data_IF_823982129356
#
_entry.id   IF_823982129356
#
_cell.length_a   1.000
_cell.length_b   1.000
_cell.length_c   1.000
_cell.angle_alpha   90.00
_cell.angle_beta   90.00
_cell.angle_gamma   90.00
#
_symmetry.space_group_name_H-M   'P 1'
#
loop_
_entity.id
_entity.type
_entity.pdbx_description
1 polymer ?
#
# COMPACT_ATOMS: atom_id res chain seq x y z
N UNK A 1 14.91 -30.80 -53.52
CA UNK A 1 14.62 -29.65 -52.19
C UNK A 1 15.27 -30.62 -51.27
N UNK A 2 16.14 -30.23 -50.65
CA UNK A 2 16.99 -30.59 -49.14
C UNK A 2 16.25 -30.48 -48.23
N UNK A 3 15.48 -31.76 -47.95
CA UNK A 3 14.35 -31.85 -46.31
C UNK A 3 15.09 -31.36 -45.21
N UNK A 4 15.12 -30.79 -44.86
CA UNK A 4 16.04 -30.66 -43.36
C UNK A 4 15.22 -31.46 -42.23
N UNK A 5 16.24 -32.36 -41.96
CA UNK A 5 16.48 -33.21 -40.78
C UNK A 5 15.98 -32.23 -40.19
N UNK A 6 14.98 -32.46 -39.13
CA UNK A 6 14.14 -32.09 -37.75
C UNK A 6 15.32 -32.64 -36.63
N UNK A 7 15.51 -31.43 -36.17
CA UNK A 7 16.40 -32.07 -34.75
C UNK A 7 15.39 -33.08 -34.13
N UNK A 8 16.11 -33.96 -33.32
CA UNK A 8 15.32 -35.28 -32.40
C UNK A 8 15.00 -34.91 -31.59
N UNK A 9 13.53 -34.98 -30.74
CA UNK A 9 12.70 -34.78 -30.18
C UNK A 9 13.90 -35.03 -28.99
N UNK A 10 13.77 -34.14 -27.48
CA UNK A 10 14.85 -34.37 -26.68
C UNK A 10 14.39 -35.91 -26.13
N UNK A 11 15.09 -36.70 -25.59
CA UNK A 11 14.61 -37.65 -24.50
C UNK A 11 14.34 -37.30 -23.51
N UNK A 12 12.59 -37.83 -23.13
CA UNK A 12 12.12 -37.99 -21.77
C UNK A 12 12.75 -37.90 -20.63
N UNK A 13 14.15 -38.63 -20.55
CA UNK A 13 15.02 -39.00 -19.75
C UNK A 13 16.01 -37.84 -19.43
N UNK A 14 16.15 -37.08 -20.42
CA UNK A 14 17.21 -36.02 -20.24
C UNK A 14 16.16 -34.67 -19.86
N UNK A 15 14.80 -34.92 -20.08
CA UNK A 15 13.79 -33.49 -19.99
C UNK A 15 13.48 -33.83 -18.24
N UNK A 16 13.41 -35.27 -17.79
CA UNK A 16 13.01 -35.25 -16.28
C UNK A 16 14.79 -35.04 -15.58
N UNK A 17 15.61 -35.41 -15.96
CA UNK A 17 17.19 -34.93 -15.11
C UNK A 17 17.18 -33.44 -15.24
N UNK A 18 16.68 -32.86 -16.53
CA UNK A 18 16.74 -31.42 -16.04
C UNK A 18 15.91 -30.68 -15.65
N UNK A 19 14.82 -31.45 -15.22
CA UNK A 19 13.42 -30.74 -14.24
C UNK A 19 14.28 -31.18 -12.80
N UNK A 20 14.65 -32.00 -12.36
CA UNK A 20 15.26 -32.68 -11.19
C UNK A 20 16.84 -31.64 -10.89
N UNK A 21 17.14 -31.31 -11.76
CA UNK A 21 18.63 -30.27 -11.55
C UNK A 21 17.76 -28.69 -11.52
N UNK A 22 16.70 -28.60 -12.28
CA UNK A 22 15.94 -27.00 -11.88
C UNK A 22 15.34 -26.92 -10.60
N UNK A 23 15.15 -27.86 -10.26
CA UNK A 23 14.27 -28.56 -8.78
C UNK A 23 15.11 -28.36 -7.67
N UNK A 24 16.07 -28.99 -7.78
CA UNK A 24 17.61 -28.78 -7.04
C UNK A 24 18.14 -27.27 -6.86
N UNK A 25 18.13 -26.72 -8.05
CA UNK A 25 18.83 -25.29 -8.08
C UNK A 25 18.13 -24.38 -7.84
N UNK A 26 16.55 -24.60 -7.98
CA UNK A 26 15.72 -23.63 -6.50
C UNK A 26 15.53 -23.81 -5.55
N UNK A 27 16.55 -25.19 -4.72
CA UNK A 27 16.27 -25.30 -3.52
C UNK A 27 17.42 -24.75 -2.46
N UNK A 28 18.52 -24.26 -3.54
CA UNK A 28 19.54 -23.38 -3.20
C UNK A 28 19.68 -21.87 -4.03
N UNK A 29 18.53 -21.23 -4.15
CA UNK A 29 18.79 -20.40 -4.60
C UNK A 29 16.75 -19.67 -4.33
N UNK A 30 16.95 -18.20 -4.70
CA UNK A 30 15.81 -17.28 -4.71
C UNK A 30 14.69 -18.08 -5.70
N UNK A 31 13.49 -18.04 -4.88
CA UNK A 31 12.28 -18.48 -6.13
C UNK A 31 12.18 -17.85 -6.72
N UNK A 32 12.01 -17.59 -8.28
CA UNK A 32 12.12 -17.18 -9.35
C UNK A 32 11.13 -15.94 -9.19
N UNK A 33 9.64 -16.22 -8.58
CA UNK A 33 8.87 -15.92 -8.24
C UNK A 33 8.97 -14.76 -7.75
N UNK A 34 9.85 -14.60 -6.70
CA UNK A 34 10.76 -13.39 -6.32
C UNK A 34 11.13 -12.29 -7.23
N UNK A 35 11.06 -12.63 -8.40
CA UNK A 35 11.68 -11.70 -9.44
C UNK A 35 10.64 -11.20 -10.85
N UNK A 36 9.53 -11.59 -9.70
CA UNK A 36 7.60 -10.89 -10.80
C UNK A 36 7.52 -11.74 -11.89
N UNK A 37 8.07 -13.35 -12.18
CA UNK A 37 7.67 -13.76 -13.09
C UNK A 37 6.09 -14.59 -12.76
N UNK A 38 5.36 -13.68 -12.90
CA UNK A 38 4.21 -14.10 -11.93
C UNK A 38 2.97 -14.11 -13.14
N UNK A 39 2.89 -15.16 -13.65
CA UNK A 39 1.81 -15.47 -14.98
C UNK A 39 0.83 -16.24 -14.08
N UNK A 40 0.93 -17.13 -13.37
CA UNK A 40 0.42 -17.30 -12.65
C UNK A 40 -0.63 -17.12 -11.23
N UNK A 41 -1.87 -17.17 -11.54
CA UNK A 41 -2.86 -17.16 -9.59
C UNK A 41 -1.89 -18.27 -8.52
N UNK A 42 -1.23 -17.71 -8.05
CA UNK A 42 -0.72 -18.76 -7.07
C UNK A 42 -1.53 -18.32 -5.65
N UNK A 43 -1.64 -19.43 -4.96
CA UNK A 43 -2.47 -19.76 -3.71
C UNK A 43 -1.74 -18.91 -2.75
N UNK A 44 -2.73 -18.00 -1.62
CA UNK A 44 -2.04 -17.69 -0.74
C UNK A 44 -0.77 -18.88 -0.04
N UNK A 45 -1.55 -19.62 -0.10
CA UNK A 45 -0.66 -20.78 1.02
C UNK A 45 0.81 -21.11 0.02
N UNK A 46 1.19 -21.24 -0.99
CA UNK A 46 2.22 -21.09 -1.79
C UNK A 46 3.11 -19.86 -1.62
N UNK A 47 3.12 -18.51 -1.70
CA UNK A 47 3.51 -17.57 -1.17
C UNK A 47 3.69 -17.74 -0.03
N UNK A 48 3.16 -18.08 1.41
CA UNK A 48 3.62 -18.25 2.72
C UNK A 48 4.63 -19.36 2.77
N UNK A 49 4.55 -20.57 2.25
CA UNK A 49 5.94 -21.23 1.95
C UNK A 49 7.16 -21.00 1.24
N UNK A 50 7.15 -20.02 0.33
CA UNK A 50 7.95 -19.54 -0.48
C UNK A 50 8.65 -18.04 0.35
N UNK A 51 7.96 -17.42 0.56
CA UNK A 51 8.43 -16.63 1.83
C UNK A 51 9.13 -17.22 3.42
N UNK A 52 8.89 -18.05 3.81
CA UNK A 52 9.79 -19.10 4.81
C UNK A 52 10.85 -19.30 4.09
N UNK A 53 11.22 -20.05 3.35
CA UNK A 53 11.82 -20.57 2.19
C UNK A 53 13.02 -19.39 2.10
N UNK A 54 12.59 -18.28 1.31
CA UNK A 54 13.18 -17.20 1.67
C UNK A 54 13.94 -16.52 2.71
N UNK A 55 13.11 -16.38 3.85
CA UNK A 55 13.90 -16.27 5.21
C UNK A 55 14.51 -17.13 5.83
N UNK A 56 14.47 -18.83 5.60
CA UNK A 56 15.60 -19.74 5.77
C UNK A 56 16.86 -18.93 5.16
N UNK A 57 16.73 -18.96 3.91
CA UNK A 57 18.10 -18.51 3.22
C UNK A 57 18.51 -17.14 3.27
N UNK A 58 18.25 -16.17 3.83
CA UNK A 58 18.14 -14.94 3.92
C UNK A 58 18.61 -14.72 5.68
N UNK A 59 18.05 -15.69 6.69
CA UNK A 59 18.77 -15.92 7.82
C UNK A 59 20.08 -15.85 8.15
N UNK A 60 21.14 -15.97 7.28
CA UNK A 60 22.46 -16.20 7.74
C UNK A 60 22.81 -14.83 7.33
N UNK A 61 22.66 -14.34 6.45
CA UNK A 61 22.73 -13.15 5.82
C UNK A 61 22.44 -12.03 6.84
N UNK A 62 21.05 -12.38 7.37
CA UNK A 62 20.82 -11.16 8.52
C UNK A 62 21.70 -11.45 9.63
N UNK A 63 21.73 -12.53 10.08
CA UNK A 63 22.75 -12.40 11.26
C UNK A 63 24.20 -12.05 10.93
N UNK A 64 24.72 -12.72 10.31
CA UNK A 64 25.99 -12.28 9.62
C UNK A 64 25.84 -10.42 9.54
N UNK A 65 24.87 -9.84 8.84
CA UNK A 65 24.71 -8.41 9.31
C UNK A 65 25.15 -7.83 10.30
N UNK A 66 23.66 -8.30 10.88
CA UNK A 66 23.77 -7.53 12.52
C UNK A 66 25.24 -8.10 13.11
N UNK A 67 25.58 -9.03 13.35
CA UNK A 67 26.90 -9.17 13.92
C UNK A 67 27.79 -8.08 13.50
N UNK A 68 28.05 -7.91 11.97
CA UNK A 68 29.46 -6.98 11.60
C UNK A 68 28.81 -5.70 12.18
N UNK A 69 27.39 -4.96 11.90
CA UNK A 69 27.01 -4.17 12.42
C UNK A 69 27.26 -3.42 13.85
N UNK A 70 26.94 -4.62 14.42
CA UNK A 70 27.33 -4.40 16.11
C UNK A 70 28.32 -4.60 16.55
N UNK A 71 29.37 -5.27 15.95
CA UNK A 71 31.01 -5.28 15.86
C UNK A 71 31.52 -3.82 15.78
N UNK A 72 31.02 -3.63 14.79
CA UNK A 72 31.87 -2.09 14.56
C UNK A 72 30.62 -0.66 15.34
N UNK A 73 29.74 -0.93 15.82
CA UNK A 73 29.17 0.33 16.34
C UNK A 73 30.20 -0.09 18.35
N UNK A 74 30.08 -1.39 18.22
CA UNK A 74 30.78 -1.58 19.62
C UNK A 74 32.34 -1.41 19.43
N UNK A 75 32.78 -1.44 17.96
CA UNK A 75 34.00 -0.75 18.31
C UNK A 75 34.05 0.47 18.62
N UNK A 76 33.61 1.18 17.45
CA UNK A 76 32.92 2.68 17.90
C UNK A 76 33.05 3.37 19.24
N UNK A 77 32.00 2.69 19.62
CA UNK A 77 31.98 3.15 21.63
C UNK A 77 32.41 2.53 22.32
N UNK A 78 33.89 1.97 22.31
CA UNK A 78 35.03 1.58 23.19
C UNK A 78 36.39 2.51 22.40
N UNK A 79 36.21 3.11 21.46
CA UNK A 79 37.35 4.16 20.86
C UNK A 79 36.56 5.33 21.35
N UNK A 80 35.16 5.40 21.25
CA UNK A 80 34.71 6.92 22.18
C UNK A 80 35.13 6.95 24.02
N UNK A 81 35.33 5.61 24.25
CA UNK A 81 35.50 5.35 25.60
C UNK A 81 36.64 5.57 26.36
N UNK A 82 37.78 5.18 25.21
CA UNK A 82 39.40 5.16 25.39
C UNK A 82 39.57 6.67 24.87
N UNK A 83 39.37 7.30 24.28
CA UNK A 83 39.63 8.71 24.16
C UNK A 83 38.96 9.86 24.12
N UNK A 84 37.52 9.90 24.39
CA UNK A 84 37.13 10.70 24.96
C UNK A 84 36.39 11.52 24.01
N UNK A 85 36.79 11.44 22.89
CA UNK A 85 36.60 11.74 21.58
C UNK A 85 34.99 11.79 21.12
N UNK A 86 33.89 12.52 20.94
CA UNK A 86 32.40 12.09 20.09
C UNK A 86 32.35 12.63 19.01
N UNK A 87 32.15 11.76 17.87
CA UNK A 87 31.70 12.04 16.46
C UNK A 87 30.76 13.20 16.71
N UNK A 88 30.28 14.18 16.10
CA UNK A 88 28.81 15.09 15.88
C UNK A 88 27.92 14.78 17.14
N UNK A 89 28.04 15.64 18.43
CA UNK A 89 26.99 15.43 19.63
C UNK A 89 26.33 14.46 19.41
N UNK A 90 26.80 13.22 19.60
CA UNK A 90 26.85 11.68 19.80
C UNK A 90 26.79 11.88 21.68
N UNK A 91 25.84 12.00 22.36
CA UNK A 91 26.05 11.86 24.25
C UNK A 91 25.95 10.45 24.56
N UNK A 92 26.91 9.48 24.86
CA UNK A 92 26.46 8.41 25.15
C UNK A 92 26.03 9.14 26.51
N UNK A 93 24.75 8.00 26.95
CA UNK A 93 23.99 8.25 28.64
C UNK A 93 25.25 7.92 29.64
N UNK A 94 25.25 9.08 30.70
CA UNK A 94 26.30 9.09 31.76
C UNK A 94 25.66 7.47 32.91
N UNK A 95 26.32 6.89 33.07
CA UNK A 95 26.02 5.64 33.52
C UNK A 95 25.61 4.37 33.22
N UNK A 96 26.06 4.37 31.95
CA UNK A 96 26.17 2.99 31.38
C UNK A 96 27.49 1.63 31.62
N UNK A 97 27.50 0.59 32.14
CA UNK A 97 28.51 -0.27 32.87
C UNK A 97 29.68 0.07 31.17
N UNK A 98 30.74 -0.38 31.88
CA UNK A 98 31.69 -0.78 31.02
C UNK A 98 31.60 -1.47 29.94
N UNK A 99 30.99 -3.07 30.16
CA UNK A 99 30.66 -3.98 29.63
C UNK A 99 29.31 -4.01 28.41
N UNK A 100 28.69 -2.87 28.69
CA UNK A 100 27.47 -2.40 27.66
C UNK A 100 28.26 -2.62 26.30
N UNK A 101 26.79 -3.78 25.75
CA UNK A 101 27.12 -3.72 24.24
C UNK A 101 26.49 -3.21 23.44
N UNK A 102 26.39 -2.98 22.05
CA UNK A 102 25.30 -2.06 21.26
C UNK A 102 24.56 -3.16 20.70
N UNK A 103 23.44 -4.08 20.19
CA UNK A 103 22.74 -4.70 19.63
C UNK A 103 22.53 -3.84 17.85
N UNK A 104 22.20 -4.65 17.15
CA UNK A 104 21.64 -3.84 16.20
C UNK A 104 21.03 -4.33 15.48
N UNK A 105 19.71 -4.24 15.44
CA UNK A 105 18.07 -4.80 15.21
C UNK A 105 17.97 -4.21 13.50
N UNK A 106 17.98 -4.94 11.97
CA UNK A 106 17.44 -5.30 10.90
C UNK A 106 16.08 -5.68 10.68
N UNK A 107 15.10 -4.97 10.59
CA UNK A 107 13.89 -5.84 10.63
C UNK A 107 13.89 -6.30 9.00
N UNK A 108 13.75 -7.36 8.61
CA UNK A 108 13.52 -8.17 7.43
C UNK A 108 11.92 -8.09 7.01
N UNK A 109 11.38 -7.24 6.19
CA UNK A 109 10.06 -7.45 5.97
C UNK A 109 10.04 -7.97 4.74
N UNK A 110 9.16 -9.34 4.52
CA UNK A 110 8.66 -10.06 3.00
C UNK A 110 7.40 -9.15 3.19
N UNK A 111 7.07 -8.37 1.80
CA UNK A 111 5.43 -8.12 1.75
C UNK A 111 4.68 -9.41 1.80
N UNK A 112 5.14 -10.40 1.27
CA UNK A 112 4.03 -11.73 0.96
C UNK A 112 3.72 -12.54 1.86
N UNK A 113 4.53 -12.50 3.07
CA UNK A 113 4.28 -12.59 4.66
C UNK A 113 3.43 -11.76 5.24
N UNK A 114 3.71 -10.39 5.00
CA UNK A 114 2.56 -9.49 5.82
C UNK A 114 1.15 -10.15 5.25
N UNK A 115 0.86 -9.66 3.81
CA UNK A 115 -0.64 -10.42 3.43
C UNK A 115 -0.80 -11.61 3.93
N UNK A 116 -0.63 -12.68 4.15
CA UNK A 116 -0.92 -13.97 4.88
C UNK A 116 -1.56 -13.67 6.65
N UNK A 117 -0.01 -12.90 6.85
CA UNK A 117 -0.44 -12.64 8.26
C UNK A 117 -1.54 -11.95 8.43
N UNK A 118 -1.81 -11.06 7.45
CA UNK A 118 -2.84 -9.86 7.63
C UNK A 118 -4.16 -10.92 7.41
N UNK A 119 -3.85 -11.82 6.67
CA UNK A 119 -5.11 -12.44 6.41
C UNK A 119 -5.63 -13.70 7.08
N UNK A 120 -4.99 -14.33 7.63
CA UNK A 120 -4.80 -15.05 9.12
C UNK A 120 -5.54 -14.28 9.88
N UNK A 121 -4.89 -13.07 10.47
CA UNK A 121 -5.79 -12.48 11.34
C UNK A 121 -7.27 -11.95 11.18
N UNK A 122 -7.26 -11.80 9.73
CA UNK A 122 -8.48 -11.45 9.61
C UNK A 122 -9.87 -12.51 9.61
N UNK A 123 -9.05 -14.06 9.62
CA UNK A 123 -10.08 -14.89 9.27
C UNK A 123 -9.91 -15.40 11.14
N UNK A 124 -9.71 -15.04 11.97
CA UNK A 124 -9.20 -14.73 13.95
C UNK A 124 -10.04 -14.11 13.87
N UNK A 125 -10.19 -12.69 13.29
CA UNK A 125 -10.91 -11.67 14.35
C UNK A 125 -11.61 -10.82 12.78
N UNK A 126 -12.76 -11.26 12.07
CA UNK A 126 -13.07 -10.70 11.02
C UNK A 126 -13.73 -8.94 11.01
N UNK A 127 -13.75 -8.35 12.59
CA UNK A 127 -13.78 -7.16 12.76
C UNK A 127 -12.39 -6.04 12.26
N UNK A 128 -10.97 -7.11 12.73
CA UNK A 128 -9.29 -6.38 12.71
C UNK A 128 -9.36 -5.73 10.99
N UNK A 129 -9.60 -3.88 11.67
CA UNK A 129 -8.90 -3.11 10.38
C UNK A 129 -7.91 -2.62 11.07
N UNK A 130 -6.58 -3.26 9.58
CA UNK A 130 -5.44 -2.02 10.02
C UNK A 130 -5.65 -0.92 9.83
N UNK A 131 -4.60 0.30 10.28
CA UNK A 131 -4.85 1.46 9.23
C UNK A 131 -4.34 1.87 7.75
N UNK A 132 -4.80 2.01 7.10
CA UNK A 132 -4.59 2.37 5.72
C UNK A 132 -2.73 3.25 5.59
N UNK A 133 -2.65 3.69 6.56
CA UNK A 133 -0.73 4.04 7.06
C UNK A 133 0.18 3.10 7.06
N UNK A 134 -0.56 1.76 8.02
CA UNK A 134 -0.04 0.80 8.37
C UNK A 134 0.42 -0.15 7.25
N UNK A 135 -0.81 -0.05 6.13
CA UNK A 135 -0.87 -0.91 5.20
C UNK A 135 0.21 -0.79 4.20
N UNK A 136 0.60 0.90 3.86
CA UNK A 136 1.11 1.49 2.86
C UNK A 136 2.49 1.60 3.42
N UNK A 137 2.57 1.32 4.35
CA UNK A 137 4.33 1.33 5.22
C UNK A 137 4.78 0.19 4.56
N UNK A 138 4.29 -0.68 5.35
CA UNK A 138 4.67 -2.34 4.95
C UNK A 138 4.31 -2.84 3.59
N UNK A 139 3.41 -2.86 3.18
CA UNK A 139 3.16 -3.19 1.74
C UNK A 139 4.16 -2.90 0.40
N UNK A 140 3.96 -1.54 0.52
CA UNK A 140 4.28 -0.39 -0.07
C UNK A 140 5.99 0.77 0.18
N UNK A 141 7.27 0.05 0.89
CA UNK A 141 7.71 1.18 1.48
C UNK A 141 8.30 2.16 0.52
N UNK A 142 8.40 1.52 -0.95
CA UNK A 142 8.97 2.79 -1.69
C UNK A 142 7.76 4.18 -1.78
N UNK A 143 6.89 4.31 -1.23
CA UNK A 143 5.96 5.55 -0.92
C UNK A 143 6.45 5.97 -0.03
N UNK A 144 7.22 6.85 0.29
CA UNK A 144 8.06 7.95 1.28
C UNK A 144 6.85 8.23 1.62
N UNK A 145 5.69 9.15 1.36
CA UNK A 145 4.51 9.88 1.88
C UNK A 145 3.43 9.24 1.75
N UNK A 146 2.70 8.63 2.41
CA UNK A 146 1.07 7.66 2.82
C UNK A 146 -0.08 8.49 2.37
N UNK A 147 0.56 9.89 3.72
CA UNK A 147 -0.64 10.91 3.53
C UNK A 147 -0.58 11.87 2.04
N UNK A 148 0.43 12.43 1.42
CA UNK A 148 0.04 12.82 0.01
C UNK A 148 -0.86 11.48 -1.30
N UNK A 149 -0.25 10.39 -1.31
CA UNK A 149 -0.69 9.23 -1.98
C UNK A 149 -2.58 8.80 -1.76
N UNK A 150 -2.51 8.69 -0.02
CA UNK A 150 -3.91 8.94 0.06
C UNK A 150 -4.64 10.08 -0.09
N UNK A 151 -4.36 11.26 0.03
CA UNK A 151 -4.82 12.29 -0.73
C UNK A 151 -5.17 12.64 -1.99
N UNK A 152 -4.25 11.65 -3.07
CA UNK A 152 -3.90 11.64 -4.41
C UNK A 152 -5.11 11.03 -4.31
N UNK A 153 -5.49 9.62 -3.91
CA UNK A 153 -6.57 8.57 -4.46
C UNK A 153 -8.32 9.40 -4.08
N UNK A 154 -7.87 10.51 -2.29
CA UNK A 154 -9.11 10.77 -2.29
C UNK A 154 -9.87 11.76 -3.26
N UNK A 155 -8.69 12.75 -3.55
CA UNK A 155 -8.77 13.49 -4.72
C UNK A 155 -9.85 12.67 -5.78
N UNK A 156 -8.73 11.80 -6.38
CA UNK A 156 -9.41 10.72 -7.97
C UNK A 156 -10.75 10.65 -7.37
N UNK A 157 -11.20 9.84 -6.09
CA UNK A 157 -12.55 9.28 -5.97
C UNK A 157 -13.56 10.71 -5.75
N UNK A 158 -12.81 11.85 -5.38
CA UNK A 158 -14.17 13.01 -5.16
C UNK A 158 -14.18 13.83 -6.72
N UNK A 159 -13.03 13.60 -7.53
CA UNK A 159 -13.16 14.12 -8.56
C UNK A 159 -14.32 13.09 -9.45
N UNK A 160 -13.99 11.77 -9.16
CA UNK A 160 -14.72 10.85 -9.91
C UNK A 160 -16.19 10.83 -9.14
N UNK A 161 -16.85 11.21 -8.00
CA UNK A 161 -17.76 11.59 -7.37
C UNK A 161 -18.95 12.22 -8.48
N UNK A 162 -20.20 11.70 -8.22
CA UNK A 162 -21.58 12.29 -8.64
C UNK A 162 -21.00 14.14 -9.17
N UNK A 163 -20.97 14.65 -7.93
CA UNK A 163 -20.79 15.50 -7.44
C UNK A 163 -19.40 16.40 -7.87
N UNK A 164 -18.38 15.50 -8.27
CA UNK A 164 -17.33 15.66 -8.65
C UNK A 164 -17.39 15.90 -10.25
N UNK A 165 -18.01 15.04 -11.05
CA UNK A 165 -18.13 14.62 -12.18
C UNK A 165 -19.04 16.33 -12.49
N UNK A 166 -20.64 16.39 -11.99
CA UNK A 166 -20.92 17.67 -11.97
C UNK A 166 -20.27 19.25 -11.69
N UNK A 167 -19.53 18.88 -11.09
CA UNK A 167 -18.32 20.73 -10.64
C UNK A 167 -17.69 21.27 -11.80
N UNK A 168 -17.42 19.79 -12.89
CA UNK A 168 -16.42 19.49 -13.28
C UNK A 168 -17.16 19.78 -14.95
N UNK A 169 -18.42 19.57 -15.05
CA UNK A 169 -19.19 20.01 -16.32
C UNK A 169 -19.61 21.13 -16.32
N UNK A 170 -19.53 22.00 -14.87
CA UNK A 170 -20.24 23.15 -14.86
C UNK A 170 -19.04 24.25 -15.42
N UNK A 171 -17.65 23.93 -14.75
CA UNK A 171 -16.45 24.29 -15.31
C UNK A 171 -16.13 23.79 -16.85
N UNK A 172 -16.50 23.12 -17.27
CA UNK A 172 -16.22 23.36 -18.71
C UNK A 172 -16.93 24.18 -19.55
N UNK A 173 -18.41 23.90 -19.21
CA UNK A 173 -19.74 25.29 -19.88
C UNK A 173 -18.75 26.56 -19.58
N UNK A 174 -18.71 27.00 -18.67
CA UNK A 174 -18.42 28.53 -17.91
C UNK A 174 -16.77 28.36 -19.25
N UNK A 175 -16.27 27.80 -19.70
CA UNK A 175 -14.57 27.71 -20.74
C UNK A 175 -15.91 27.55 -21.90
N UNK A 176 -16.19 26.87 -22.11
CA UNK A 176 -16.90 26.97 -23.44
C UNK A 176 -17.88 28.14 -23.83
N UNK A 177 -18.46 28.82 -23.01
CA UNK A 177 -18.69 30.00 -23.21
C UNK A 177 -18.06 31.44 -22.88
N UNK A 178 -16.71 30.95 -22.34
CA UNK A 178 -15.66 32.28 -22.59
C UNK A 178 -14.91 32.01 -24.31
N UNK A 179 -15.09 30.78 -24.49
CA UNK A 179 -14.33 30.62 -25.84
C UNK A 179 -15.45 31.34 -27.02
N UNK A 180 -16.94 30.91 -26.39
CA UNK A 180 -17.80 31.35 -27.44
C UNK A 180 -17.92 32.80 -27.97
N UNK A 181 -18.00 33.43 -26.52
CA UNK A 181 -17.44 34.62 -26.75
C UNK A 181 -16.75 35.30 -27.07
N UNK A 182 -15.26 35.19 -27.11
CA UNK A 182 -13.90 35.22 -28.04
C UNK A 182 -14.47 34.99 -29.84
N UNK A 183 -15.35 33.78 -30.09
CA UNK A 183 -15.36 33.69 -31.27
C UNK A 183 -17.08 34.51 -31.67
N UNK A 184 -17.14 35.44 -30.89
CA UNK A 184 -19.03 36.21 -31.36
C UNK A 184 -19.91 35.05 -31.59
N UNK A 185 -19.83 34.26 -31.32
CA UNK A 185 -21.43 33.55 -31.21
C UNK A 185 -22.07 33.55 -30.04
N UNK A 186 -23.26 34.45 -29.90
CA UNK A 186 -24.15 34.88 -28.92
C UNK A 186 -24.95 33.33 -28.75
N UNK A 187 -25.55 33.01 -29.59
CA UNK A 187 -26.56 32.10 -28.87
C UNK A 187 -25.68 30.45 -28.33
N UNK A 188 -24.26 30.42 -28.53
CA UNK A 188 -23.64 29.14 -27.93
C UNK A 188 -23.27 29.94 -26.85
N UNK A 189 -22.86 31.14 -26.42
CA UNK A 189 -22.96 31.68 -25.38
C UNK A 189 -24.05 31.42 -24.11
N UNK A 190 -24.95 31.85 -24.43
CA UNK A 190 -26.22 32.01 -24.00
C UNK A 190 -26.45 30.10 -23.47
N UNK A 191 -26.18 29.05 -24.24
CA UNK A 191 -26.79 27.77 -24.29
C UNK A 191 -25.98 27.23 -23.24
N UNK A 192 -24.41 27.76 -23.17
CA UNK A 192 -23.50 27.51 -22.44
C UNK A 192 -23.44 28.32 -20.76
N UNK A 193 -23.73 29.26 -20.62
CA UNK A 193 -24.28 29.72 -19.95
C UNK A 193 -25.55 28.99 -19.10
N UNK A 194 -26.86 29.61 -19.60
CA UNK A 194 -27.73 28.53 -19.23
C UNK A 194 -27.63 26.90 -18.67
N UNK A 195 -26.32 26.39 -19.39
CA UNK A 195 -26.03 24.89 -19.07
C UNK A 195 -25.40 25.05 -17.69
N UNK A 196 -24.72 25.86 -17.40
CA UNK A 196 -23.37 25.73 -16.49
C UNK A 196 -24.56 26.12 -15.14
N UNK A 197 -25.60 26.94 -15.21
CA UNK A 197 -26.48 27.67 -14.35
C UNK A 197 -27.15 26.82 -13.66
N UNK A 198 -27.76 25.51 -14.74
CA UNK A 198 -28.90 24.57 -14.36
C UNK A 198 -27.82 23.44 -13.94
N UNK A 199 -26.88 23.54 -13.67
CA UNK A 199 -26.13 22.34 -13.22
C UNK A 199 -25.98 22.77 -11.48
N UNK A 200 -25.42 24.37 -11.00
CA UNK A 200 -25.22 24.89 -10.26
C UNK A 200 -26.67 25.43 -9.16
N UNK A 201 -27.68 25.14 -10.13
CA UNK A 201 -28.74 24.83 -9.12
C UNK A 201 -28.79 23.39 -8.41
N UNK A 202 -28.89 22.79 -9.59
CA UNK A 202 -28.61 21.46 -9.09
C UNK A 202 -27.89 20.89 -7.94
N UNK A 203 -26.59 21.31 -7.97
CA UNK A 203 -25.83 21.40 -6.47
C UNK A 203 -26.17 22.21 -5.41
N UNK A 204 -26.99 23.09 -5.44
CA UNK A 204 -27.51 23.69 -4.65
C UNK A 204 -28.99 23.31 -4.11
N UNK A 205 -29.84 22.78 -5.05
CA UNK A 205 -31.01 22.28 -4.84
C UNK A 205 -30.85 20.86 -3.87
N UNK A 206 -29.61 20.41 -3.64
CA UNK A 206 -29.42 18.93 -3.44
C UNK A 206 -28.94 19.06 -1.79
N UNK A 207 -28.08 20.25 -1.18
CA UNK A 207 -28.24 20.56 -0.08
C UNK A 207 -28.76 20.79 1.25
N UNK A 208 -30.51 21.38 0.50
CA UNK A 208 -31.67 21.66 1.45
C UNK A 208 -32.40 20.57 2.12
N UNK A 209 -32.16 19.02 1.37
CA UNK A 209 -33.27 17.83 1.89
C UNK A 209 -32.75 17.04 2.70
N UNK A 210 -30.99 17.49 3.29
CA UNK A 210 -31.04 16.77 4.20
C UNK A 210 -30.76 17.54 5.41
N UNK A 211 -31.87 17.77 6.29
CA UNK A 211 -31.72 17.72 7.63
C UNK A 211 -33.64 16.89 8.48
N UNK A 212 -33.39 16.09 9.01
CA UNK A 212 -34.47 15.41 9.61
C UNK A 212 -35.19 16.21 10.78
N UNK A 213 -36.34 17.02 10.37
CA UNK A 213 -37.06 16.94 11.28
C UNK A 213 -37.35 16.52 12.34
N UNK A 214 -36.63 15.90 13.42
CA UNK A 214 -37.62 15.09 15.29
C UNK A 214 -38.04 16.85 15.91
N UNK A 215 -39.23 16.93 15.49
CA UNK A 215 -40.04 17.90 16.88
C UNK A 215 -41.59 17.57 16.22
N UNK A 216 -41.87 16.37 16.76
CA UNK A 216 -43.24 16.39 17.40
C UNK A 216 -43.51 14.78 17.64
N UNK A 217 -43.41 14.66 19.22
CA UNK A 217 -44.54 14.59 20.46
C UNK A 217 -44.01 13.91 21.03
N UNK A 218 -44.66 14.75 22.37
CA UNK A 218 -44.61 14.73 23.42
C UNK A 218 -46.57 15.33 23.38
N UNK A 219 -47.05 15.06 24.60
CA UNK A 219 -47.72 14.01 25.50
C UNK A 219 -49.40 13.91 25.34
N UNK A 220 -49.40 13.69 26.70
CA UNK A 220 -50.54 12.69 27.15
C UNK A 220 -51.51 12.01 27.54
N UNK A 221 -51.99 10.36 27.85
CA UNK A 221 -53.07 10.31 27.84
C UNK A 221 -52.99 9.69 29.28
N UNK A 222 -53.44 10.26 30.76
CA UNK A 222 -54.07 9.60 31.60
C UNK A 222 -55.46 8.47 31.88
N UNK A 223 -55.69 8.09 32.34
CA UNK A 223 -56.75 6.83 32.70
C UNK A 223 -56.24 5.34 32.56
N UNK A 224 -55.98 4.78 33.62
CA UNK A 224 -56.87 4.21 34.99
C UNK A 224 -56.57 3.35 35.87
N UNK A 225 -56.85 2.85 36.91
CA UNK A 225 -57.29 1.82 37.69
C UNK A 225 -57.50 0.27 37.69
N UNK A 226 -56.84 -0.32 39.03
CA UNK A 226 -57.38 -1.30 38.94
C UNK A 226 -57.06 -2.46 39.94
N UNK A 227 -56.85 -2.81 40.65
CA UNK A 227 -56.35 -3.67 41.73
C UNK A 227 -55.11 -4.52 41.72
#
# INVERSE_FOLDING_TARGET
SVNSLQPPPIPVELQQRLFDYEQKKQEGSFSPLLYGSIQFKLAAYTLSQMAQAAQQVLRPYHEGMMAVLSGIDNQWLAQMRSTGIRPNGIVIPTGLPEDTEMLVEYPVSIPGDLINRITVAKMMNPEMRFSAEYIYKHLFPEVQDTLTETAKTRKDMAMNSEMGILVAQIKAFRLLAEEASVRKDPENVELYTAAAERGLNMLKGKQEEEQPSQANQQRPGTIGEGR
#
